data_IF_431006477504
#
_entry.id   IF_431006477504
#
_cell.length_a   1.000
_cell.length_b   1.000
_cell.length_c   1.000
_cell.angle_alpha   90.00
_cell.angle_beta   90.00
_cell.angle_gamma   90.00
#
_symmetry.space_group_name_H-M   'P 1'
#
loop_
_entity.id
_entity.type
_entity.pdbx_description
1 polymer ?
#
# COMPACT_ATOMS: atom_id res chain seq x y z
N UNK A 1 10.63 5.51 -9.04
CA UNK A 1 11.33 4.72 -8.16
C UNK A 1 10.48 5.17 -7.05
N UNK A 2 9.27 4.74 -6.44
CA UNK A 2 8.61 5.05 -5.42
C UNK A 2 9.12 5.08 -4.10
N UNK A 3 10.39 4.30 -3.71
CA UNK A 3 10.96 4.17 -2.19
C UNK A 3 12.27 3.81 -3.00
N UNK A 4 12.76 5.47 -2.74
CA UNK A 4 13.85 5.06 -2.94
C UNK A 4 15.18 4.67 -2.19
N UNK A 5 14.64 5.11 -0.60
CA UNK A 5 15.20 5.04 0.47
C UNK A 5 14.90 3.51 0.99
N UNK A 6 13.92 3.40 0.72
CA UNK A 6 14.02 1.51 1.16
C UNK A 6 14.59 0.56 0.24
N UNK A 7 14.58 0.91 -1.13
CA UNK A 7 16.10 0.26 -2.03
C UNK A 7 17.18 0.65 -1.72
N UNK A 8 17.67 1.76 -1.40
CA UNK A 8 18.71 1.84 -1.12
C UNK A 8 18.89 1.14 0.24
N UNK A 9 18.68 0.93 1.37
CA UNK A 9 18.65 0.40 2.67
C UNK A 9 18.32 -1.20 2.23
N UNK A 10 17.92 -1.51 1.25
CA UNK A 10 17.53 -3.18 0.86
C UNK A 10 16.34 -3.37 2.03
N UNK A 11 15.41 -2.68 1.95
CA UNK A 11 14.53 -3.32 2.48
C UNK A 11 12.91 -3.10 1.80
N UNK A 12 12.01 -3.43 1.80
CA UNK A 12 10.32 -3.40 1.65
C UNK A 12 9.30 -2.19 1.71
N UNK A 13 9.92 -2.12 2.77
CA UNK A 13 9.50 -1.02 3.73
C UNK A 13 10.44 0.50 3.44
N UNK A 14 9.68 1.69 3.51
CA UNK A 14 10.74 2.77 3.63
C UNK A 14 11.30 3.13 4.62
N UNK A 15 11.84 3.97 4.39
CA UNK A 15 13.07 4.01 6.40
C UNK A 15 12.52 5.38 7.01
N UNK A 16 11.48 5.62 6.67
CA UNK A 16 10.73 6.94 8.05
C UNK A 16 10.57 6.28 9.19
N UNK A 17 10.96 7.23 10.44
CA UNK A 17 10.83 6.76 11.33
C UNK A 17 9.04 6.38 11.76
N UNK A 18 9.42 5.24 13.00
CA UNK A 18 7.90 5.36 13.53
C UNK A 18 7.97 5.67 15.33
N UNK A 19 6.83 6.17 15.78
CA UNK A 19 6.83 6.38 17.14
C UNK A 19 5.17 5.65 17.48
N UNK A 20 6.04 3.98 17.41
CA UNK A 20 4.82 3.12 17.24
C UNK A 20 3.79 2.78 16.63
N UNK A 21 3.21 2.01 17.13
CA UNK A 21 1.32 1.78 16.04
C UNK A 21 0.70 2.91 15.56
N UNK A 22 0.83 3.92 16.41
CA UNK A 22 -0.10 5.05 16.12
C UNK A 22 0.72 6.54 16.25
N UNK A 23 1.88 6.59 16.38
CA UNK A 23 2.68 7.41 16.35
C UNK A 23 2.90 8.07 17.64
N UNK A 24 2.18 7.66 18.77
CA UNK A 24 2.48 8.18 19.97
C UNK A 24 3.35 8.30 20.89
N UNK A 25 4.38 7.22 21.00
CA UNK A 25 5.27 7.08 21.31
C UNK A 25 6.67 8.61 21.22
N UNK A 26 7.42 8.79 22.31
CA UNK A 26 8.57 9.47 22.40
C UNK A 26 9.65 9.53 21.45
N UNK A 27 10.08 7.95 21.58
CA UNK A 27 11.19 7.59 21.10
C UNK A 27 10.88 6.87 19.94
N UNK A 28 11.83 6.70 18.76
CA UNK A 28 11.84 5.55 17.63
C UNK A 28 11.86 4.15 17.96
N UNK A 29 10.31 3.49 17.77
CA UNK A 29 10.28 1.86 18.04
C UNK A 29 10.34 1.59 16.73
N UNK A 30 10.60 1.68 15.40
CA UNK A 30 10.74 0.89 14.47
C UNK A 30 11.25 1.91 13.14
N UNK A 31 11.29 1.53 12.03
CA UNK A 31 11.23 2.14 10.65
C UNK A 31 10.92 1.71 9.79
N UNK A 32 9.61 2.42 8.98
CA UNK A 32 8.84 2.19 7.76
C UNK A 32 7.79 1.89 7.70
N UNK A 33 6.86 2.14 6.50
CA UNK A 33 5.69 1.46 6.41
C UNK A 33 5.96 0.90 4.86
N UNK A 34 5.02 0.11 4.65
CA UNK A 34 4.58 -0.39 3.54
C UNK A 34 3.61 0.50 2.92
N UNK A 35 4.51 0.77 1.42
CA UNK A 35 3.80 1.83 1.40
C UNK A 35 2.71 1.29 0.17
N UNK A 36 2.48 0.04 -0.48
CA UNK A 36 1.13 -0.37 -0.63
C UNK A 36 0.15 -0.98 0.09
N UNK A 37 0.25 -0.59 1.35
CA UNK A 37 -1.02 -0.29 2.02
C UNK A 37 -1.44 0.79 2.92
N UNK A 38 -0.53 1.74 2.74
CA UNK A 38 -0.71 3.48 3.05
C UNK A 38 -1.76 4.12 1.91
N UNK A 39 -2.35 3.17 1.17
CA UNK A 39 -3.24 4.20 0.60
C UNK A 39 -4.57 4.70 0.74
N UNK A 40 -5.52 5.55 0.73
CA UNK A 40 -6.81 5.53 1.17
C UNK A 40 -7.69 5.12 1.27
N UNK A 41 -7.52 4.35 0.09
CA UNK A 41 -9.06 3.27 -0.43
C UNK A 41 -9.03 2.58 0.34
N UNK A 42 -10.75 2.72 1.28
CA UNK A 42 -11.00 1.30 1.88
C UNK A 42 -9.59 1.20 3.12
N UNK A 43 -9.00 1.86 3.86
CA UNK A 43 -8.01 2.08 4.61
C UNK A 43 -8.58 1.80 6.05
N UNK A 44 -9.65 1.69 6.51
CA UNK A 44 -10.36 1.53 7.69
C UNK A 44 -10.94 -0.09 7.59
N UNK A 45 -11.01 -1.05 6.66
CA UNK A 45 -11.45 -2.15 6.59
C UNK A 45 -10.71 -3.05 7.69
N UNK A 46 -9.45 -2.56 7.98
CA UNK A 46 -8.80 -3.46 9.09
C UNK A 46 -9.42 -3.24 10.30
N UNK A 47 -10.05 -2.00 10.65
CA UNK A 47 -10.59 -2.27 12.20
C UNK A 47 -12.02 -2.23 12.23
N UNK A 48 -12.79 -2.84 11.20
CA UNK A 48 -13.77 -3.15 11.19
C UNK A 48 -14.11 -4.78 10.97
N UNK A 49 -12.82 -5.31 10.13
CA UNK A 49 -12.54 -6.56 10.03
C UNK A 49 -11.26 -7.16 10.91
N UNK A 50 -11.13 -6.93 11.97
CA UNK A 50 -10.04 -7.30 12.23
C UNK A 50 -9.18 -8.44 12.30
N UNK A 51 -9.98 -9.59 12.95
CA UNK A 51 -9.75 -10.57 12.16
C UNK A 51 -9.09 -10.93 10.82
N UNK A 52 -10.01 -10.75 9.46
CA UNK A 52 -9.67 -10.97 8.40
C UNK A 52 -8.99 -10.48 7.90
N UNK A 53 -8.20 -9.14 8.80
CA UNK A 53 -6.95 -8.44 8.61
C UNK A 53 -5.96 -8.81 8.94
N UNK A 54 -5.74 -9.71 9.74
CA UNK A 54 -4.62 -9.47 11.44
C UNK A 54 -4.41 -8.42 11.48
N UNK A 55 -5.04 -7.69 12.11
CA UNK A 55 -5.18 -6.30 12.83
C UNK A 55 -4.08 -6.11 13.72
N UNK A 56 -4.04 -7.16 14.89
CA UNK A 56 -3.26 -7.18 16.20
C UNK A 56 -1.47 -7.39 15.57
N UNK A 57 -1.19 -8.08 14.35
CA UNK A 57 -0.08 -8.68 13.73
C UNK A 57 0.24 -7.49 12.79
N UNK A 58 -0.41 -6.66 12.37
CA UNK A 58 -0.52 -5.52 11.41
C UNK A 58 -0.38 -4.16 11.56
N UNK A 59 -1.42 -3.90 12.71
CA UNK A 59 -0.53 -2.96 13.57
C UNK A 59 0.51 -2.58 14.13
N UNK A 60 1.14 -3.49 14.59
CA UNK A 60 2.54 -3.70 14.90
C UNK A 60 3.38 -2.77 14.12
N UNK A 61 3.96 -1.48 14.06
CA UNK A 61 4.41 -0.85 13.53
C UNK A 61 6.03 -1.34 12.87
N UNK A 62 6.78 -2.59 13.89
CA UNK A 62 7.63 -3.55 13.20
C UNK A 62 7.14 -4.16 12.08
N UNK A 63 5.92 -4.63 11.69
CA UNK A 63 5.01 -5.35 10.83
C UNK A 63 5.35 -5.18 9.61
N UNK A 64 6.32 -6.14 8.10
CA UNK A 64 6.04 -5.70 7.20
C UNK A 64 4.90 -5.51 6.59
N UNK A 65 3.60 -5.55 6.99
CA UNK A 65 2.37 -5.14 6.55
C UNK A 65 1.71 -4.01 7.52
N UNK A 66 2.96 -3.01 8.46
CA UNK A 66 2.83 -2.17 9.07
C UNK A 66 2.06 -0.87 8.07
N UNK A 67 0.92 -0.29 8.07
CA UNK A 67 0.44 0.75 6.86
C UNK A 67 0.48 2.23 7.59
N UNK A 68 1.11 2.46 8.34
CA UNK A 68 1.93 4.05 9.06
C UNK A 68 0.58 3.75 9.52
N UNK A 69 0.48 5.48 10.41
CA UNK A 69 -0.40 5.78 11.46
C UNK A 69 -1.81 6.14 10.89
N UNK A 70 -1.80 6.76 9.73
CA UNK A 70 -2.97 7.07 8.77
C UNK A 70 -3.04 6.81 7.14
N UNK A 71 -3.87 6.98 6.53
CA UNK A 71 -3.38 6.74 4.77
C UNK A 71 -2.72 8.32 4.36
N UNK A 72 -1.88 7.81 3.72
CA UNK A 72 -1.01 8.78 2.65
C UNK A 72 -0.41 9.57 3.73
N UNK A 73 0.14 8.73 4.85
CA UNK A 73 1.03 9.32 6.20
C UNK A 73 2.75 9.59 5.54
N UNK A 74 3.05 9.03 4.42
CA UNK A 74 4.46 8.56 3.54
C UNK A 74 4.14 9.74 2.87
N UNK A 75 5.44 10.13 2.78
CA UNK A 75 5.90 11.10 1.67
C UNK A 75 5.90 10.85 0.27
N UNK A 76 5.94 9.55 0.14
CA UNK A 76 5.86 8.75 -1.30
C UNK A 76 4.77 8.63 -1.63
N UNK A 77 3.70 7.71 -0.74
CA UNK A 77 2.33 7.37 -1.54
C UNK A 77 1.49 9.07 -1.78
N UNK A 78 2.08 10.19 -0.27
CA UNK A 78 1.55 11.08 -1.05
C UNK A 78 1.86 11.84 -2.13
N UNK A 79 3.02 12.13 -2.76
CA UNK A 79 3.55 12.71 -3.96
C UNK A 79 2.90 11.65 -5.21
N UNK A 80 2.81 10.46 -4.80
CA UNK A 80 2.10 9.44 -6.54
C UNK A 80 0.28 10.56 -6.11
N UNK A 81 -0.36 10.51 -4.99
CA UNK A 81 -1.80 10.69 -4.85
C UNK A 81 -1.71 12.37 -5.61
N UNK A 82 -0.45 13.17 -4.91
CA UNK A 82 -0.72 14.39 -5.33
C UNK A 82 -0.55 14.53 -7.01
N UNK A 83 0.45 13.54 -7.66
CA UNK A 83 0.39 13.84 -8.96
C UNK A 83 -0.58 13.29 -9.82
N UNK A 84 -1.44 12.06 -9.40
CA UNK A 84 -2.85 11.45 -10.00
C UNK A 84 -3.91 12.42 -9.50
N UNK A 85 -3.81 13.03 -8.83
CA UNK A 85 -4.86 14.11 -9.08
C UNK A 85 -4.66 15.26 -9.68
N UNK A 86 -3.50 15.35 -10.14
CA UNK A 86 -3.28 16.97 -11.39
C UNK A 86 -3.05 16.21 -12.83
N UNK A 87 -3.08 15.10 -13.05
CA UNK A 87 -2.73 14.55 -14.14
C UNK A 87 -4.48 13.82 -15.04
N UNK A 88 -4.23 14.02 -15.94
CA UNK A 88 -5.36 12.86 -16.83
C UNK A 88 -4.41 11.77 -17.19
N UNK A 89 -4.92 10.63 -16.41
CA UNK A 89 -4.35 9.41 -16.43
C UNK A 89 -5.40 8.34 -16.85
N UNK A 90 -5.27 7.64 -17.95
CA UNK A 90 -5.81 6.53 -18.43
C UNK A 90 -5.63 5.02 -17.72
N UNK A 91 -4.19 5.17 -17.90
CA UNK A 91 -4.24 3.25 -17.15
C UNK A 91 -2.50 3.99 -15.94
N UNK A 92 -2.88 2.88 -14.50
CA UNK A 92 -2.09 2.74 -13.86
C UNK A 92 -1.13 1.17 -13.34
N UNK A 93 -0.33 1.43 -13.56
CA UNK A 93 0.29 -0.28 -13.24
C UNK A 93 1.50 0.16 -12.47
N UNK A 94 1.32 -0.99 -11.22
CA UNK A 94 2.28 -1.01 -10.53
C UNK A 94 3.05 -2.60 -10.34
N UNK A 95 4.76 -2.37 -10.63
CA UNK A 95 4.99 -3.71 -10.75
C UNK A 95 5.62 -3.69 -9.25
N UNK A 96 5.99 -5.12 -9.08
CA UNK A 96 6.11 -6.06 -8.15
C UNK A 96 6.82 -7.24 -8.01
N UNK A 97 7.76 -7.50 -7.45
CA UNK A 97 8.30 -9.41 -7.71
C UNK A 97 7.64 -10.15 -6.29
N UNK A 98 7.82 -11.35 -5.88
CA UNK A 98 7.21 -12.09 -7.20
C UNK A 98 6.41 -12.79 -8.14
N UNK A 99 6.51 -13.50 -8.29
CA UNK A 99 5.01 -14.53 -8.68
C UNK A 99 4.81 -14.75 -10.39
N UNK A 100 5.15 -13.91 -10.78
CA UNK A 100 4.92 -13.75 -12.39
C UNK A 100 3.09 -13.51 -12.73
N UNK A 101 2.31 -13.16 -12.09
CA UNK A 101 1.07 -12.36 -12.11
C UNK A 101 0.68 -11.03 -12.55
N UNK A 102 -0.04 -10.74 -13.10
CA UNK A 102 -0.80 -9.30 -13.18
C UNK A 102 -2.49 -9.97 -12.25
N UNK A 103 -2.52 -8.76 -11.21
CA UNK A 103 -3.40 -8.36 -10.58
C UNK A 103 -4.16 -6.58 -10.68
N UNK A 104 -5.47 -7.07 -11.05
CA UNK A 104 -6.23 -5.74 -11.13
C UNK A 104 -7.42 -5.52 -9.79
N UNK A 105 -7.86 -4.54 -9.31
CA UNK A 105 -9.18 -4.71 -8.40
C UNK A 105 -10.02 -5.70 -8.24
N UNK A 106 -10.68 -5.88 -7.76
CA UNK A 106 -10.36 -5.45 -6.31
C UNK A 106 -9.18 -6.46 -5.51
N UNK A 107 -8.85 -6.21 -4.34
CA UNK A 107 -7.98 -7.05 -3.23
C UNK A 107 -8.73 -6.96 -1.80
N UNK A 108 -9.71 -6.33 -2.26
CA UNK A 108 -10.29 -6.53 -0.56
C UNK A 108 -11.77 -6.82 -0.52
N UNK A 109 -12.24 -7.79 -1.64
CA UNK A 109 -13.38 -8.16 -1.90
C UNK A 109 -13.39 -8.55 -2.91
N UNK A 110 -14.68 -10.18 -2.65
CA UNK A 110 -14.80 -11.05 -3.66
C UNK A 110 -15.76 -10.60 -4.96
N UNK A 111 -16.40 -8.88 -4.33
CA UNK A 111 -17.03 -8.82 -5.38
C UNK A 111 -16.43 -8.02 -6.89
N UNK A 112 -16.99 -8.04 -8.05
CA UNK A 112 -15.63 -7.88 -9.45
C UNK A 112 -15.96 -6.41 -9.31
N UNK A 113 -15.20 -5.54 -9.93
CA UNK A 113 -15.21 -4.57 -10.30
C UNK A 113 -16.24 -4.08 -11.47
N UNK A 114 -16.67 -2.66 -11.82
CA UNK A 114 -17.63 -2.72 -12.90
C UNK A 114 -16.68 -2.42 -14.12
N UNK A 115 -15.82 -2.48 -14.20
CA UNK A 115 -14.96 -2.88 -15.40
C UNK A 115 -14.08 -4.16 -15.52
N UNK A 116 -14.26 -5.29 -14.80
CA UNK A 116 -13.92 -6.65 -14.91
C UNK A 116 -13.35 -6.89 -15.71
N UNK A 117 -14.47 -7.13 -17.12
CA UNK A 117 -14.05 -7.86 -18.91
C UNK A 117 -13.09 -7.22 -19.30
N UNK A 118 -13.05 -5.57 -18.66
CA UNK A 118 -11.82 -4.63 -19.19
C UNK A 118 -10.47 -4.86 -18.55
N UNK A 119 -10.46 -5.19 -17.90
CA UNK A 119 -9.36 -5.39 -16.71
C UNK A 119 -8.79 -7.00 -17.35
N UNK A 120 -9.46 -7.72 -17.44
CA UNK A 120 -9.53 -9.02 -17.70
C UNK A 120 -9.01 -8.93 -19.56
N UNK A 121 -9.26 -8.45 -20.41
CA UNK A 121 -9.03 -8.42 -21.92
C UNK A 121 -7.57 -7.78 -21.79
N UNK A 122 -7.72 -6.47 -20.79
CA UNK A 122 -5.92 -5.88 -20.45
C UNK A 122 -4.98 -6.76 -19.99
N UNK A 123 -5.07 -7.67 -18.86
CA UNK A 123 -4.19 -8.85 -18.46
C UNK A 123 -3.44 -9.74 -19.42
N UNK A 124 -5.18 -10.27 -20.47
CA UNK A 124 -4.72 -11.27 -21.11
C UNK A 124 -3.84 -10.81 -22.65
N UNK A 125 -4.26 -9.79 -22.90
CA UNK A 125 -3.49 -9.29 -23.90
C UNK A 125 -1.59 -8.47 -23.66
N UNK A 126 -1.63 -8.26 -22.28
CA UNK A 126 -0.01 -8.13 -22.17
C UNK A 126 0.74 -9.20 -21.36
N UNK A 127 0.52 -10.10 -21.61
CA UNK A 127 1.07 -11.72 -21.46
C UNK A 127 1.33 -12.12 -22.94
#
# INVERSE_FOLDING_TARGET
>A
MVSPDGVEANTRKNCAPNYGPFGFNKEITSYGVNLNRNYGYKWYLYYIFPFSYHLAFNILDSSPNYRGERPFSENETHAVKNFVETQDINISLSYHSYSEVIFYPWMHTSKPTPHEDLFISIGENMS
#
